data_IF_034854647555
#
_entry.id   IF_034854647555
#
_cell.length_a   1.000
_cell.length_b   1.000
_cell.length_c   1.000
_cell.angle_alpha   90.00
_cell.angle_beta   90.00
_cell.angle_gamma   90.00
#
_symmetry.space_group_name_H-M   'P 1'
#
loop_
_entity.id
_entity.type
_entity.pdbx_description
1 polymer ?
#
# COMPACT_ATOMS: atom_id res chain seq x y z
N UNK A 1 -1.78 23.25 25.05
CA UNK A 1 -1.58 21.87 25.46
C UNK A 1 -2.14 21.43 23.77
N UNK A 2 -1.50 20.69 23.12
CA UNK A 2 -1.46 20.76 21.87
C UNK A 2 -2.95 19.37 21.66
N UNK A 3 -3.61 19.32 21.08
CA UNK A 3 -4.20 17.85 21.02
C UNK A 3 -3.53 16.85 20.21
N UNK A 4 -3.15 15.60 20.60
CA UNK A 4 -2.45 14.43 19.61
C UNK A 4 -3.89 14.71 18.20
N UNK A 5 -5.12 14.33 18.85
CA UNK A 5 -6.09 14.15 17.76
C UNK A 5 -5.92 14.80 16.47
N UNK A 6 -5.69 16.30 16.83
CA UNK A 6 -6.33 17.49 16.11
C UNK A 6 -4.29 16.97 15.06
N UNK A 7 -3.51 17.44 15.87
CA UNK A 7 -2.07 16.97 14.99
C UNK A 7 -2.34 15.27 14.09
N UNK A 8 -2.88 14.61 14.47
CA UNK A 8 -3.08 13.12 13.52
C UNK A 8 -4.33 13.74 12.44
N UNK A 9 -5.02 14.52 12.95
CA UNK A 9 -6.32 14.93 11.65
C UNK A 9 -5.43 15.62 10.22
N UNK A 10 -4.25 16.48 11.15
CA UNK A 10 -3.08 17.21 10.13
C UNK A 10 -2.41 16.40 9.27
N UNK A 11 -1.72 15.59 10.03
CA UNK A 11 -0.88 15.09 9.83
C UNK A 11 -1.62 13.77 7.75
N UNK A 12 -3.24 13.49 8.49
CA UNK A 12 -3.68 12.41 7.22
C UNK A 12 -4.13 13.54 6.30
N UNK A 13 -4.39 15.28 6.51
CA UNK A 13 -5.00 15.70 5.79
C UNK A 13 -3.74 16.83 5.27
N UNK A 14 -2.43 16.37 5.42
CA UNK A 14 -1.20 17.12 4.68
C UNK A 14 -0.64 15.68 4.62
N UNK A 15 -0.12 14.49 3.97
CA UNK A 15 0.53 13.76 3.83
C UNK A 15 2.11 14.00 3.46
N UNK A 16 2.37 15.17 3.40
CA UNK A 16 3.43 15.39 2.85
C UNK A 16 4.45 16.81 3.99
N UNK A 17 3.56 16.99 4.88
CA UNK A 17 4.00 17.52 6.13
C UNK A 17 4.99 17.20 6.59
N UNK A 18 5.91 17.48 6.43
CA UNK A 18 6.71 16.71 8.04
C UNK A 18 6.97 17.40 9.24
N UNK A 19 6.29 18.83 9.07
CA UNK A 19 6.59 19.27 10.33
C UNK A 19 5.44 18.92 11.33
N UNK A 20 4.04 18.88 10.66
CA UNK A 20 2.96 18.29 11.56
C UNK A 20 3.63 16.54 12.31
N UNK A 21 4.09 16.11 11.16
CA UNK A 21 4.81 14.82 12.05
C UNK A 21 5.59 14.24 13.13
N UNK A 22 6.41 15.75 12.88
CA UNK A 22 7.75 15.84 13.76
C UNK A 22 6.76 16.16 14.98
N UNK A 23 6.35 17.24 15.19
CA UNK A 23 5.31 17.55 16.90
C UNK A 23 4.53 16.46 16.95
N UNK A 24 3.74 15.40 16.32
CA UNK A 24 3.41 14.52 16.88
C UNK A 24 4.38 13.52 17.57
N UNK A 25 5.17 13.17 16.22
CA UNK A 25 6.58 12.11 16.79
C UNK A 25 7.05 12.00 18.09
N UNK A 26 7.56 13.71 18.55
CA UNK A 26 7.90 14.25 19.63
C UNK A 26 6.49 13.97 21.16
N UNK A 27 5.35 14.33 20.61
CA UNK A 27 4.38 14.41 21.38
C UNK A 27 4.01 12.94 21.98
N UNK A 28 4.21 11.94 20.85
CA UNK A 28 3.94 10.46 21.30
C UNK A 28 5.10 9.55 22.03
N UNK A 29 6.35 10.02 21.94
CA UNK A 29 7.69 9.78 21.90
C UNK A 29 7.92 9.83 23.70
N UNK A 30 7.11 11.12 24.28
CA UNK A 30 6.66 11.34 25.60
C UNK A 30 5.01 10.45 26.30
N UNK A 31 4.86 9.71 25.30
CA UNK A 31 3.71 8.78 25.89
C UNK A 31 3.97 7.58 27.08
N UNK A 32 3.43 7.42 28.01
CA UNK A 32 3.26 6.41 28.78
C UNK A 32 2.95 5.07 28.31
N UNK A 33 2.05 5.19 27.53
CA UNK A 33 1.88 4.19 26.53
C UNK A 33 2.89 3.55 25.57
N UNK A 34 2.97 2.54 25.79
CA UNK A 34 4.25 1.87 25.21
C UNK A 34 3.77 1.54 23.20
N UNK A 35 2.60 1.44 23.26
CA UNK A 35 2.38 1.43 21.63
C UNK A 35 2.12 2.92 21.21
N UNK A 36 2.08 4.36 21.72
CA UNK A 36 2.03 5.23 21.52
C UNK A 36 3.63 5.33 21.55
N UNK A 37 4.79 4.88 21.85
CA UNK A 37 5.61 5.49 22.63
C UNK A 37 6.39 4.56 20.94
N UNK A 38 5.95 3.67 20.88
CA UNK A 38 6.93 3.27 19.51
C UNK A 38 6.44 3.64 18.40
N UNK A 39 5.05 4.19 18.34
CA UNK A 39 4.63 4.54 16.97
C UNK A 39 5.43 5.93 16.93
N UNK A 40 5.78 7.08 18.14
CA UNK A 40 6.08 8.32 17.71
C UNK A 40 7.96 8.11 17.56
N UNK A 41 7.95 7.16 18.13
CA UNK A 41 9.93 6.86 17.85
C UNK A 41 9.77 5.99 15.95
N UNK A 42 8.97 5.45 15.99
CA UNK A 42 8.71 5.30 14.37
C UNK A 42 8.65 6.18 13.47
N UNK A 43 7.66 7.29 13.87
CA UNK A 43 7.69 8.57 12.64
C UNK A 43 8.51 9.32 13.01
N UNK A 44 9.17 9.22 14.09
CA UNK A 44 10.20 10.44 14.13
C UNK A 44 11.83 9.79 13.13
N UNK A 45 11.86 8.08 13.26
CA UNK A 45 12.82 7.82 12.78
C UNK A 45 12.43 7.61 10.91
N UNK A 46 11.48 7.36 10.82
CA UNK A 46 10.56 7.55 9.09
C UNK A 46 11.28 9.04 9.06
N UNK A 47 10.68 9.54 9.46
CA UNK A 47 10.53 11.49 9.11
C UNK A 47 12.07 11.86 8.43
N UNK A 48 12.95 11.16 9.28
CA UNK A 48 14.04 11.40 9.85
C UNK A 48 14.81 10.89 8.17
N UNK A 49 14.83 9.30 8.15
CA UNK A 49 15.81 8.62 6.52
C UNK A 49 15.12 9.05 5.99
N UNK A 50 13.76 9.30 5.52
CA UNK A 50 13.32 10.30 4.58
C UNK A 50 13.78 11.67 4.02
N UNK A 51 14.97 11.79 4.82
CA UNK A 51 15.51 13.30 4.37
C UNK A 51 16.40 13.08 3.38
N UNK A 52 17.32 11.88 3.58
CA UNK A 52 18.32 11.17 2.83
C UNK A 52 17.91 10.32 1.71
N UNK A 53 16.82 9.84 1.66
CA UNK A 53 15.93 8.91 0.80
C UNK A 53 16.01 9.12 -0.77
N UNK A 54 16.29 10.35 -1.22
CA UNK A 54 16.08 10.49 -2.38
C UNK A 54 17.19 10.92 -3.40
N UNK A 55 18.32 11.48 -2.81
CA UNK A 55 19.23 12.72 -3.59
C UNK A 55 20.64 12.53 -3.37
N UNK A 56 21.08 10.97 -2.48
CA UNK A 56 22.55 11.04 -1.54
C UNK A 56 22.76 9.18 -2.14
N UNK A 57 23.68 9.55 -2.66
CA UNK A 57 24.42 8.08 -3.25
C UNK A 57 25.33 7.47 -2.16
N UNK A 58 26.21 8.50 -1.32
CA UNK A 58 26.60 8.37 -0.15
C UNK A 58 25.79 9.04 1.19
N UNK A 59 25.20 8.49 2.43
CA UNK A 59 25.12 9.02 3.61
C UNK A 59 25.99 8.71 4.98
N UNK A 60 26.52 10.00 5.19
CA UNK A 60 27.47 9.73 6.31
C UNK A 60 27.00 11.02 7.11
N UNK A 61 25.64 10.39 7.72
CA UNK A 61 24.93 11.62 8.93
C UNK A 61 24.51 10.15 10.17
N UNK A 62 24.97 10.64 11.08
CA UNK A 62 25.20 9.51 12.59
C UNK A 62 23.75 9.28 12.63
N UNK A 63 22.73 10.77 12.64
CA UNK A 63 20.92 11.05 12.64
C UNK A 63 20.44 9.93 11.60
N UNK A 64 21.18 9.84 10.48
CA UNK A 64 20.32 8.87 9.34
C UNK A 64 20.68 7.37 10.26
N UNK A 65 21.65 7.08 10.55
CA UNK A 65 22.07 5.19 11.28
C UNK A 65 21.09 5.28 12.40
N UNK A 66 21.04 6.22 13.12
CA UNK A 66 20.32 6.17 13.91
C UNK A 66 18.76 5.96 14.32
N UNK A 67 17.99 6.89 12.99
CA UNK A 67 16.61 6.62 12.67
C UNK A 67 16.88 5.30 12.29
N UNK A 68 17.73 4.79 11.20
CA UNK A 68 17.23 3.14 10.69
C UNK A 68 17.73 2.43 11.71
N UNK A 69 18.70 2.29 13.08
CA UNK A 69 18.40 1.44 13.93
C UNK A 69 17.16 1.43 14.61
N UNK A 70 16.62 2.70 14.66
CA UNK A 70 15.16 2.83 15.19
C UNK A 70 13.98 2.33 14.61
N UNK A 71 13.81 2.37 13.25
CA UNK A 71 12.74 1.58 12.17
C UNK A 71 12.95 0.11 12.75
N UNK A 72 14.91 -0.32 12.53
CA UNK A 72 14.67 -1.60 12.49
C UNK A 72 14.56 -2.13 14.08
N UNK A 73 14.49 -1.28 15.19
CA UNK A 73 14.40 -2.10 16.67
C UNK A 73 12.10 -1.76 16.64
N UNK A 74 11.93 -0.81 16.09
CA UNK A 74 10.42 -1.29 16.24
C UNK A 74 9.84 -1.88 15.56
N UNK A 75 10.27 -1.97 13.96
CA UNK A 75 9.78 -3.26 13.42
C UNK A 75 10.24 -4.64 13.36
N UNK A 76 11.30 -4.87 14.07
CA UNK A 76 11.80 -6.15 14.99
C UNK A 76 11.15 -6.40 16.48
N UNK A 77 10.65 -5.14 17.11
CA UNK A 77 9.47 -5.47 18.25
C UNK A 77 8.09 -5.87 17.47
N UNK A 78 7.77 -6.10 16.11
CA UNK A 78 6.53 -6.48 16.01
C UNK A 78 5.44 -5.29 15.53
N UNK A 79 5.90 -4.07 16.06
CA UNK A 79 4.68 -2.84 16.15
C UNK A 79 3.99 -2.79 14.67
N UNK A 80 4.44 -2.57 13.78
CA UNK A 80 3.82 -1.87 12.42
C UNK A 80 3.70 -3.28 11.66
N UNK A 81 3.84 -4.56 12.22
CA UNK A 81 2.40 -5.84 11.88
C UNK A 81 1.48 -5.56 12.64
N UNK A 82 1.48 -5.23 14.58
CA UNK A 82 0.39 -5.36 15.26
C UNK A 82 -0.80 -4.08 14.27
N UNK A 83 -0.36 -2.78 14.15
CA UNK A 83 -0.65 -1.74 13.86
C UNK A 83 -1.54 -2.16 11.97
N UNK A 84 -0.60 -2.96 11.10
CA UNK A 84 -1.32 -3.81 10.10
C UNK A 84 -2.87 -4.73 10.25
N UNK A 85 -2.16 -5.80 11.32
CA UNK A 85 -3.38 -6.62 11.75
C UNK A 85 -4.35 -6.58 12.88
N UNK A 86 -4.25 -4.54 12.99
CA UNK A 86 -5.93 -4.31 13.55
C UNK A 86 -6.59 -3.61 12.43
N UNK A 87 -5.95 -3.65 10.99
CA UNK A 87 -6.79 -3.70 10.22
C UNK A 87 -8.08 -4.72 9.78
N UNK A 88 -7.84 -6.10 10.55
CA UNK A 88 -8.81 -7.07 10.56
C UNK A 88 -7.45 -8.19 9.52
N UNK A 89 -6.68 -8.08 9.38
CA UNK A 89 -5.23 -8.91 8.47
C UNK A 89 -4.60 -9.62 9.73
N UNK A 90 -4.71 -11.08 9.01
CA UNK A 90 -4.15 -12.42 9.78
C UNK A 90 -4.73 -12.52 10.93
N UNK A 91 -3.80 -13.65 11.36
CA UNK A 91 -4.70 -14.14 13.26
C UNK A 91 -4.87 -13.31 13.95
N UNK A 92 -5.76 -13.36 15.57
CA UNK A 92 -5.77 -12.44 16.34
C UNK A 92 -5.53 -13.77 17.72
N UNK A 93 -4.39 -13.31 17.91
CA UNK A 93 -3.33 -12.51 18.41
C UNK A 93 -2.46 -13.20 17.12
N UNK A 94 -1.86 -12.33 16.76
CA UNK A 94 -0.17 -12.03 16.25
C UNK A 94 0.76 -12.64 16.61
N UNK A 95 1.54 -13.53 16.31
CA UNK A 95 2.53 -14.59 16.97
C UNK A 95 3.78 -14.15 15.69
N UNK A 96 5.21 -14.16 16.08
CA UNK A 96 6.40 -13.76 15.61
C UNK A 96 6.18 -14.70 14.23
N UNK A 97 6.00 -15.80 14.09
CA UNK A 97 5.85 -16.60 12.93
C UNK A 97 4.67 -15.93 12.20
N UNK A 98 3.97 -15.25 12.31
CA UNK A 98 2.86 -15.24 11.48
C UNK A 98 3.01 -14.06 10.24
N UNK A 99 4.49 -12.85 10.61
CA UNK A 99 4.53 -11.97 9.90
C UNK A 99 6.50 -11.80 9.84
N UNK A 100 6.47 -10.77 8.45
CA UNK A 100 8.25 -10.86 8.50
C UNK A 100 8.35 -9.26 7.84
N UNK A 101 9.86 -8.66 8.54
CA UNK A 101 9.70 -7.55 7.60
C UNK A 101 11.00 -7.44 7.14
N UNK A 102 11.04 -6.33 6.11
CA UNK A 102 12.18 -5.54 5.55
C UNK A 102 12.10 -4.32 5.50
N UNK A 103 12.88 -3.56 5.51
CA UNK A 103 13.37 -1.81 5.12
C UNK A 103 14.47 -1.92 3.88
N UNK A 104 13.90 -0.35 3.68
CA UNK A 104 14.82 0.24 2.32
C UNK A 104 15.08 1.76 2.30
N UNK A 105 16.03 2.22 3.10
CA UNK A 105 15.48 3.60 3.19
C UNK A 105 14.51 3.71 4.35
N UNK A 106 13.74 4.98 4.09
CA UNK A 106 12.47 5.53 5.34
C UNK A 106 11.55 4.47 5.19
N UNK A 107 11.92 3.44 3.79
CA UNK A 107 10.33 2.51 3.79
C UNK A 107 10.76 1.06 4.79
N UNK A 108 9.61 1.01 5.09
CA UNK A 108 9.46 -0.49 6.26
C UNK A 108 8.49 -0.98 5.97
N UNK A 109 8.83 -2.27 4.69
CA UNK A 109 7.89 -3.03 4.81
C UNK A 109 6.94 -4.13 5.67
N UNK A 110 5.83 -4.35 5.63
CA UNK A 110 5.88 -5.77 6.46
C UNK A 110 4.64 -6.63 5.79
N UNK A 111 4.96 -8.08 5.71
CA UNK A 111 3.95 -8.62 5.32
C UNK A 111 3.35 -9.91 6.27
N UNK A 112 1.87 -10.09 6.26
CA UNK A 112 1.35 -10.90 6.76
C UNK A 112 0.09 -11.94 6.18
N UNK A 113 0.97 -13.31 6.33
CA UNK A 113 0.02 -14.19 4.65
C UNK A 113 0.72 -13.20 3.24
N UNK A 114 -0.46 -13.25 2.75
CA UNK A 114 -0.42 -12.50 1.61
C UNK A 114 -0.78 -11.54 1.54
N UNK A 115 -1.18 -10.44 2.88
CA UNK A 115 -0.86 -9.38 2.88
C UNK A 115 0.26 -8.36 2.65
N UNK A 116 0.71 -7.21 2.43
CA UNK A 116 1.91 -6.39 2.69
C UNK A 116 1.20 -5.15 3.42
N UNK A 117 1.95 -4.45 3.88
CA UNK A 117 1.68 -3.02 4.25
C UNK A 117 3.23 -1.91 4.00
N UNK A 118 3.41 -1.16 3.75
CA UNK A 118 4.56 -0.57 3.66
C UNK A 118 4.54 0.20 4.20
N UNK A 119 5.14 0.96 5.14
CA UNK A 119 5.41 2.22 5.66
C UNK A 119 6.63 3.21 5.05
N UNK A 120 5.93 4.58 4.89
CA UNK A 120 6.95 5.43 4.24
C UNK A 120 6.77 6.65 5.27
N UNK A 121 7.66 6.93 5.69
CA UNK A 121 7.64 8.18 6.78
C UNK A 121 6.99 8.00 7.74
N UNK A 122 7.14 6.93 8.57
CA UNK A 122 6.84 6.08 9.70
C UNK A 122 4.98 6.14 9.48
N UNK A 123 4.59 6.27 8.47
CA UNK A 123 3.19 6.05 8.69
C UNK A 123 3.13 5.29 7.06
N UNK A 124 1.69 3.86 7.29
CA UNK A 124 1.22 3.44 6.35
C UNK A 124 0.59 4.13 5.25
N UNK A 125 1.48 4.13 4.28
CA UNK A 125 1.29 4.58 2.78
C UNK A 125 0.95 3.80 2.02
N UNK A 126 1.04 2.36 1.58
CA UNK A 126 1.00 1.56 0.73
C UNK A 126 0.19 0.13 0.97
N UNK A 127 -0.25 -0.63 0.36
CA UNK A 127 -0.81 -1.68 1.00
C UNK A 127 -1.61 -2.98 -0.43
N UNK A 128 -1.02 -4.37 -0.33
CA UNK A 128 -0.65 -4.95 -1.37
C UNK A 128 -1.86 -6.32 -0.62
N UNK A 129 -3.04 -6.82 -1.50
CA UNK A 129 -4.09 -6.85 -0.79
C UNK A 129 -5.30 -7.57 -1.36
N UNK A 130 -6.33 -8.71 -1.20
CA UNK A 130 -7.17 -9.19 -1.78
C UNK A 130 -7.96 -7.52 -2.53
N UNK A 131 -9.35 -7.70 -3.24
CA UNK A 131 -10.18 -6.82 -3.38
C UNK A 131 -11.31 -7.18 -2.03
N UNK A 132 -11.37 -8.30 -1.85
CA UNK A 132 -12.11 -8.34 -0.65
C UNK A 132 -11.99 -7.94 0.83
N UNK A 133 -10.37 -8.19 1.11
CA UNK A 133 -9.73 -7.45 2.34
C UNK A 133 -9.79 -5.90 1.99
N UNK A 134 -9.79 -5.26 0.93
CA UNK A 134 -9.21 -4.00 0.17
C UNK A 134 -10.59 -3.37 0.91
N UNK A 135 -11.72 -4.26 0.50
CA UNK A 135 -13.32 -3.39 0.94
C UNK A 135 -13.67 -3.89 1.91
N UNK A 136 -12.96 -4.76 3.37
CA UNK A 136 -13.58 -4.86 4.68
C UNK A 136 -12.31 -3.57 5.69
N UNK A 137 -11.23 -3.48 5.53
CA UNK A 137 -10.35 -2.62 5.30
C UNK A 137 -9.93 -1.53 5.12
N UNK A 138 -11.04 -0.95 3.92
CA UNK A 138 -10.32 0.71 3.62
C UNK A 138 -10.86 2.07 4.24
N UNK A 139 -11.78 1.68 5.20
CA UNK A 139 -12.49 2.57 5.80
C UNK A 139 -11.21 2.67 7.47
N UNK A 140 -11.41 1.84 8.41
CA UNK A 140 -10.38 2.01 9.27
C UNK A 140 -9.03 2.10 8.55
N UNK A 141 -8.25 1.65 7.72
CA UNK A 141 -6.95 2.34 7.13
C UNK A 141 -6.97 3.36 6.78
N UNK A 142 -8.18 4.05 5.96
CA UNK A 142 -8.35 5.81 5.81
C UNK A 142 -8.39 6.44 6.70
N UNK A 143 -8.97 6.13 7.82
CA UNK A 143 -9.55 6.45 9.24
C UNK A 143 -8.15 6.62 9.57
N UNK A 144 -6.95 6.11 9.82
CA UNK A 144 -6.13 5.79 10.53
C UNK A 144 -4.57 6.66 10.02
N UNK A 145 -5.14 6.28 8.32
CA UNK A 145 -3.38 6.24 8.12
C UNK A 145 -3.91 6.93 6.37
N UNK A 146 -2.90 7.60 6.00
CA UNK A 146 -2.90 8.49 4.65
C UNK A 146 -2.46 7.17 4.11
N UNK A 147 -3.26 6.12 3.49
CA UNK A 147 -2.93 4.80 2.79
C UNK A 147 -2.64 6.51 1.58
N UNK A 148 -2.31 5.92 0.43
CA UNK A 148 -2.08 6.52 -1.02
C UNK A 148 -2.00 5.81 -1.80
N UNK A 149 -1.42 4.29 -1.85
CA UNK A 149 -1.69 3.22 -2.79
C UNK A 149 -2.18 2.10 -2.53
N UNK A 150 -3.23 1.73 -3.29
CA UNK A 150 -3.48 -0.28 -2.45
C UNK A 150 -3.23 -0.90 -4.23
N UNK A 151 -2.47 -2.34 -3.77
CA UNK A 151 -2.54 -2.77 -5.20
C UNK A 151 -3.26 -3.93 -4.58
N UNK A 152 -4.05 -4.44 -5.79
CA UNK A 152 -5.17 -6.02 -5.43
C UNK A 152 -4.13 -6.99 -5.60
N UNK A 153 -3.81 -7.47 -5.36
CA UNK A 153 -3.01 -8.93 -5.37
C UNK A 153 -3.87 -10.41 -6.32
N UNK A 154 -4.99 -10.39 -6.32
CA UNK A 154 -6.29 -11.11 -6.82
C UNK A 154 -7.04 -10.84 -7.97
N UNK A 155 -6.49 -9.65 -8.61
CA UNK A 155 -6.32 -8.87 -9.87
C UNK A 155 -5.27 -8.08 -10.15
N UNK A 156 -4.54 -8.50 -11.10
CA UNK A 156 -3.12 -8.52 -11.55
C UNK A 156 -3.16 -7.14 -12.28
N UNK A 157 -2.42 -5.82 -12.18
CA UNK A 157 -2.58 -4.79 -12.44
C UNK A 157 -3.77 -3.92 -11.64
N UNK A 158 -4.90 -4.20 -10.99
CA UNK A 158 -5.45 -3.33 -10.67
C UNK A 158 -5.01 -2.36 -9.42
N UNK A 159 -5.10 -1.23 -9.05
CA UNK A 159 -4.45 -0.25 -7.92
C UNK A 159 -5.57 0.50 -7.72
N UNK A 160 -5.84 0.96 -6.62
CA UNK A 160 -6.11 2.30 -6.46
C UNK A 160 -5.19 3.31 -5.59
N UNK A 161 -5.56 4.10 -6.14
CA UNK A 161 -4.54 5.73 -5.58
C UNK A 161 -5.59 6.30 -4.92
N UNK A 162 -5.07 6.80 -4.11
CA UNK A 162 -5.78 8.09 -2.92
C UNK A 162 -5.32 9.26 -2.97
N UNK A 163 -5.38 10.32 -3.49
CA UNK A 163 -4.78 11.42 -2.92
C UNK A 163 -5.32 12.61 -3.27
N UNK A 164 -4.95 14.13 -2.57
CA UNK A 164 -5.48 15.14 -2.30
C UNK A 164 -5.10 16.36 -3.41
N UNK A 165 -6.61 16.42 -4.00
CA UNK A 165 -6.06 17.58 -5.28
C UNK A 165 -6.68 18.87 -5.00
N UNK A 166 -5.89 20.15 -4.85
CA UNK A 166 -5.94 20.86 -3.81
C UNK A 166 -7.04 20.99 -2.57
N UNK A 167 -8.14 20.94 -2.40
CA UNK A 167 -9.04 21.06 -1.33
C UNK A 167 -9.91 19.80 -1.51
N UNK A 168 -9.78 19.05 -2.64
CA UNK A 168 -10.80 17.39 -2.63
C UNK A 168 -9.85 16.99 -2.75
N UNK A 169 -10.61 15.29 -2.36
CA UNK A 169 -9.79 13.99 -2.10
C UNK A 169 -10.43 13.41 -3.86
N UNK A 170 -9.43 12.38 -3.70
CA UNK A 170 -9.87 11.71 -5.24
C UNK A 170 -9.17 10.15 -4.95
N UNK A 171 -10.17 9.62 -5.14
CA UNK A 171 -10.13 7.81 -5.29
C UNK A 171 -9.87 7.61 -6.85
N UNK A 172 -8.85 6.83 -7.38
CA UNK A 172 -8.61 6.45 -8.69
C UNK A 172 -8.40 5.12 -8.65
N UNK A 173 -9.06 4.56 -9.62
CA UNK A 173 -9.14 2.94 -9.83
C UNK A 173 -7.87 2.61 -11.20
N UNK A 174 -7.45 1.88 -11.24
CA UNK A 174 -6.36 1.98 -12.26
C UNK A 174 -5.98 0.50 -12.94
N UNK A 175 -6.19 0.46 -13.77
CA UNK A 175 -6.29 -1.21 -14.19
C UNK A 175 -5.16 -1.32 -15.23
N UNK A 176 -3.95 -2.02 -15.22
CA UNK A 176 -2.68 -1.30 -16.03
C UNK A 176 -2.57 -3.14 -16.77
N UNK A 177 -2.61 -3.30 -17.69
CA UNK A 177 -2.23 -4.92 -18.19
C UNK A 177 -0.84 -4.98 -19.33
N UNK A 178 0.27 -5.43 -18.77
CA UNK A 178 1.43 -5.86 -19.59
C UNK A 178 0.72 -6.95 -20.84
N UNK A 179 1.74 -6.46 -21.52
CA UNK A 179 1.10 -6.91 -23.03
C UNK A 179 1.19 -8.38 -22.98
N UNK A 180 -0.23 -8.93 -23.16
CA UNK A 180 0.61 -10.58 -23.71
C UNK A 180 0.86 -11.40 -24.89
N UNK A 181 1.64 -11.98 -24.88
CA UNK A 181 2.10 -12.71 -25.82
C UNK A 181 1.22 -13.99 -25.93
N UNK A 182 0.13 -14.37 -26.70
CA UNK A 182 -0.50 -15.22 -26.45
C UNK A 182 -0.05 -16.26 -27.75
N UNK A 183 0.40 -17.36 -27.49
CA UNK A 183 0.39 -18.35 -28.47
C UNK A 183 -0.93 -18.78 -29.28
N UNK A 184 -0.97 -18.59 -30.49
CA UNK A 184 -2.13 -18.90 -31.41
C UNK A 184 -2.45 -20.30 -31.37
N UNK A 185 -3.12 -21.25 -30.30
CA UNK A 185 -3.70 -22.67 -30.66
C UNK A 185 -4.66 -22.65 -31.64
N UNK A 186 -4.01 -22.79 -32.56
CA UNK A 186 -5.46 -23.01 -33.97
C UNK A 186 -4.68 -23.45 -35.40
N UNK A 187 -3.20 -23.16 -35.22
CA UNK A 187 -2.66 -23.47 -36.74
C UNK A 187 -2.28 -25.14 -36.54
N UNK A 188 -3.35 -25.92 -37.32
CA UNK A 188 -3.04 -27.26 -38.13
C UNK A 188 -1.80 -27.75 -38.25
N UNK A 189 -1.28 -28.80 -37.84
CA UNK A 189 0.19 -29.17 -37.91
C UNK A 189 0.10 -29.11 -39.42
N UNK A 190 0.64 -28.51 -40.61
CA UNK A 190 1.24 -29.04 -41.64
C UNK A 190 2.87 -29.16 -41.49
N UNK A 191 3.38 -30.30 -41.90
CA UNK A 191 5.27 -30.74 -41.88
C UNK A 191 5.82 -29.61 -42.88
N UNK A 192 6.76 -28.96 -42.05
CA UNK A 192 7.97 -28.84 -43.26
C UNK A 192 7.45 -27.23 -43.45
N UNK A 193 8.25 -25.95 -42.61
CA UNK A 193 8.44 -24.86 -42.98
C UNK A 193 8.49 -23.47 -42.26
N UNK A 194 9.16 -23.33 -41.74
CA UNK A 194 9.31 -22.04 -41.05
C UNK A 194 8.41 -21.17 -40.97
N UNK A 195 7.45 -21.45 -39.80
CA UNK A 195 6.41 -20.70 -39.93
C UNK A 195 6.30 -20.02 -38.20
N UNK A 196 6.09 -18.68 -38.84
CA UNK A 196 6.19 -17.40 -37.55
C UNK A 196 4.75 -17.94 -37.11
N UNK A 197 4.20 -18.69 -36.15
CA UNK A 197 3.11 -18.65 -35.45
C UNK A 197 2.70 -17.11 -34.81
N UNK A 198 1.45 -16.96 -36.22
CA UNK A 198 1.17 -15.62 -36.04
C UNK A 198 1.14 -15.42 -34.01
N UNK A 199 1.62 -13.93 -33.64
CA UNK A 199 1.09 -13.54 -32.17
C UNK A 199 0.10 -12.77 -32.50
N UNK A 200 -0.86 -12.89 -31.86
CA UNK A 200 -1.96 -11.45 -31.43
C UNK A 200 -0.94 -11.10 -30.43
N UNK A 201 -0.51 -10.02 -30.40
CA UNK A 201 -0.15 -9.25 -29.62
C UNK A 201 -0.36 -7.97 -29.32
N UNK A 202 -1.34 -8.49 -28.73
CA UNK A 202 -2.47 -7.01 -27.33
C UNK A 202 -1.50 -6.62 -27.19
N UNK A 203 -1.36 -5.26 -27.25
CA UNK A 203 -0.41 -4.34 -26.75
C UNK A 203 -0.71 -3.67 -25.32
N UNK A 204 0.43 -2.78 -24.36
CA UNK A 204 0.01 -2.94 -22.83
C UNK A 204 -1.45 -1.82 -22.81
N UNK A 205 -1.83 -2.55 -22.20
CA UNK A 205 -3.48 -1.81 -22.01
C UNK A 205 -3.54 -0.91 -20.51
N UNK A 206 -4.59 0.29 -20.53
CA UNK A 206 -4.44 0.99 -19.88
C UNK A 206 -5.71 1.44 -19.66
N UNK A 207 -6.64 1.37 -18.37
CA UNK A 207 -7.51 1.86 -18.20
C UNK A 207 -7.90 2.47 -16.44
N UNK A 208 -8.51 3.59 -16.29
CA UNK A 208 -8.95 4.70 -15.25
C UNK A 208 -10.02 5.04 -15.08
N UNK A 209 -10.64 5.32 -13.89
CA UNK A 209 -11.78 5.75 -13.56
C UNK A 209 -11.51 6.43 -12.15
N UNK A 210 -11.86 7.23 -11.86
CA UNK A 210 -12.03 8.25 -10.39
C UNK A 210 -13.51 8.67 -10.10
N UNK A 211 -13.38 8.83 -8.74
CA UNK A 211 -14.82 9.16 -8.09
C UNK A 211 -13.69 10.75 -7.24
N UNK A 212 -14.17 11.81 -6.23
CA UNK A 212 -14.42 12.81 -6.10
C UNK A 212 -14.94 13.39 -4.97
N UNK A 213 -14.39 13.85 -3.62
CA UNK A 213 -14.28 13.58 -2.48
C UNK A 213 -14.33 15.03 -1.92
N UNK A 214 -15.19 16.12 -1.10
CA UNK A 214 -14.96 17.40 -0.95
C UNK A 214 -13.93 17.44 0.45
N UNK A 215 -14.08 16.12 1.03
CA UNK A 215 -13.53 16.69 2.27
C UNK A 215 -12.61 15.13 2.77
N UNK A 216 -12.25 14.66 3.57
CA UNK A 216 -11.23 13.35 3.70
C UNK A 216 -12.15 12.57 4.63
N UNK A 217 -12.79 13.18 5.62
CA UNK A 217 -14.24 12.30 6.23
C UNK A 217 -15.26 11.97 5.44
N UNK A 218 -15.74 12.78 4.32
CA UNK A 218 -16.50 12.01 3.23
C UNK A 218 -15.92 10.82 2.51
N UNK A 219 -14.56 10.91 1.93
CA UNK A 219 -14.10 9.69 1.74
C UNK A 219 -13.91 8.81 2.27
N UNK A 220 -13.18 8.69 3.49
CA UNK A 220 -12.99 7.51 4.43
C UNK A 220 -14.82 6.80 4.87
N UNK A 221 -15.77 7.63 4.70
CA UNK A 221 -17.60 7.34 4.93
C UNK A 221 -17.75 6.47 3.34
N UNK A 222 -17.19 7.13 2.10
CA UNK A 222 -17.55 6.73 1.06
C UNK A 222 -16.85 5.66 -0.13
N UNK A 223 -15.72 5.83 0.48
CA UNK A 223 -14.35 4.89 -0.01
C UNK A 223 -14.88 3.13 -0.47
N UNK A 224 -15.50 2.67 0.32
CA UNK A 224 -16.04 1.19 0.25
C UNK A 224 -17.12 0.94 -0.33
N UNK A 225 -18.24 2.05 -0.82
CA UNK A 225 -19.31 2.17 -1.81
C UNK A 225 -18.56 2.39 -3.30
N UNK A 226 -17.73 3.44 -3.34
CA UNK A 226 -16.76 4.03 -4.38
C UNK A 226 -16.02 2.99 -5.04
N UNK A 227 -14.80 2.10 -4.30
CA UNK A 227 -14.04 1.40 -4.65
C UNK A 227 -14.91 0.12 -5.68
N UNK A 228 -16.06 -0.34 -4.85
CA UNK A 228 -17.19 -0.71 -5.85
C UNK A 228 -17.60 -0.43 -7.39
N UNK A 229 -18.13 0.47 -7.13
CA UNK A 229 -18.56 1.48 -8.22
C UNK A 229 -17.15 1.43 -9.32
N UNK A 230 -16.44 2.28 -9.09
CA UNK A 230 -15.28 1.79 -10.15
C UNK A 230 -14.20 0.65 -10.38
N UNK A 231 -14.84 0.00 -9.42
CA UNK A 231 -14.25 -1.52 -10.12
C UNK A 231 -15.45 -2.47 -10.82
N UNK A 232 -16.68 -2.16 -11.28
CA UNK A 232 -17.58 -2.35 -11.78
C UNK A 232 -17.11 -1.68 -13.26
N UNK A 233 -17.43 -0.43 -13.25
CA UNK A 233 -16.54 1.03 -14.22
C UNK A 233 -16.05 -0.25 -15.18
N UNK A 234 -14.65 -0.45 -13.86
CA UNK A 234 -13.20 -0.40 -14.94
C UNK A 234 -14.01 -2.24 -15.77
N UNK A 235 -14.33 -3.17 -14.88
CA UNK A 235 -14.81 -4.30 -15.40
C UNK A 235 -15.87 -3.80 -17.00
N UNK A 236 -16.45 -3.03 -16.96
CA UNK A 236 -17.23 -3.20 -18.25
C UNK A 236 -16.67 -2.26 -19.18
N UNK A 237 -15.27 -1.32 -18.68
CA UNK A 237 -14.55 -0.90 -19.56
C UNK A 237 -13.20 -1.99 -20.14
N UNK A 238 -13.02 -3.14 -19.50
CA UNK A 238 -12.02 -3.88 -19.88
C UNK A 238 -12.58 -5.22 -20.35
N UNK A 239 -14.14 -5.31 -20.10
CA UNK A 239 -14.55 -6.39 -20.74
C UNK A 239 -13.61 -7.88 -20.87
N UNK A 240 -13.54 -8.20 -22.09
CA UNK A 240 -12.92 -9.95 -21.60
C UNK A 240 -11.36 -9.32 -21.33
N UNK A 241 -10.96 -8.79 -21.10
CA UNK A 241 -9.30 -8.57 -20.71
C UNK A 241 -9.23 -8.00 -19.24
N UNK A 242 -10.11 -7.97 -18.54
CA UNK A 242 -10.37 -8.24 -17.03
C UNK A 242 -9.30 -9.38 -16.52
N UNK A 243 -8.55 -9.00 -15.56
CA UNK A 243 -7.58 -10.08 -15.25
C UNK A 243 -8.36 -11.59 -14.28
N UNK A 244 -7.78 -12.60 -14.43
CA UNK A 244 -8.30 -13.44 -13.94
C UNK A 244 -7.25 -13.83 -12.96
N UNK A 245 -8.31 -14.09 -11.46
CA UNK A 245 -7.15 -14.09 -10.51
C UNK A 245 -6.10 -15.48 -10.36
N UNK A 246 -4.90 -15.08 -9.90
CA UNK A 246 -3.53 -15.57 -10.23
C UNK A 246 -4.13 -17.18 -9.89
N UNK A 247 -3.71 -18.44 -10.57
CA UNK A 247 -3.91 -19.57 -9.84
C UNK A 247 -2.87 -19.54 -8.71
N UNK A 248 -3.61 -19.89 -7.87
CA UNK A 248 -2.99 -20.02 -6.55
C UNK A 248 -2.26 -21.91 -6.81
N UNK A 249 -0.64 -21.55 -6.70
CA UNK A 249 0.34 -22.41 -6.69
C UNK A 249 -0.15 -23.72 -5.81
N UNK A 250 -0.71 -24.57 -6.12
CA UNK A 250 -0.28 -25.87 -5.07
C UNK A 250 1.15 -26.19 -4.59
N UNK A 251 1.56 -25.61 -3.75
CA UNK A 251 2.85 -26.35 -3.14
C UNK A 251 2.43 -27.90 -2.74
N UNK A 252 2.98 -28.81 -2.88
CA UNK A 252 2.53 -30.11 -1.86
C UNK A 252 3.42 -29.71 -0.49
N UNK A 253 2.29 -30.30 0.12
CA UNK A 253 3.03 -30.37 1.55
C UNK A 253 4.47 -31.46 1.46
N UNK A 254 5.54 -30.34 2.43
CA UNK A 254 6.99 -31.03 2.95
C UNK A 254 6.54 -32.60 4.09
#
# INVERSE_FOLDING_TARGET
MTDPAVLWAACLADPTDDTARLVLADLLRESDDPDQQARGRFLWAGVTAARWSRDSDVIDDPLYYSAQRELAAVATAGHPAHWLGFLGVGPDPLTRTDWVWDATHDRVTVRIGDTTGTYARGMLAEVAVTLEQWLVMARPALAGWPVERVTVTDAPGLTFGVERIGREWRLEARLKLGGRRVPMSGASVLPFGMSVSPVLADGPAEWWVEERFGDRATLVEGVVAASRVLVADLRQIAGDRWPSPPRKRHTPPR
#
